data_IF_683043867292
#
_entry.id   IF_683043867292
#
_cell.length_a   1.000
_cell.length_b   1.000
_cell.length_c   1.000
_cell.angle_alpha   90.00
_cell.angle_beta   90.00
_cell.angle_gamma   90.00
#
_symmetry.space_group_name_H-M   'P 1'
#
loop_
_entity.id
_entity.type
_entity.pdbx_description
1 polymer ?
#
# COMPACT_ATOMS: atom_id res chain seq x y z
N UNK A 1 5.70 27.00 -2.22
CA UNK A 1 5.64 25.53 -2.23
C UNK A 1 7.17 25.57 -3.19
N UNK A 2 7.91 24.67 -2.59
CA UNK A 2 9.32 24.43 -2.95
C UNK A 2 9.12 23.08 -3.70
N UNK A 3 8.96 23.16 -5.07
CA UNK A 3 9.00 21.70 -5.67
C UNK A 3 10.24 21.13 -5.72
N UNK A 4 11.42 21.60 -5.66
CA UNK A 4 12.49 20.48 -5.35
C UNK A 4 12.54 19.78 -3.99
N UNK A 5 12.13 20.05 -3.08
CA UNK A 5 11.97 19.42 -1.73
C UNK A 5 11.26 18.49 -2.01
N UNK A 6 9.48 18.56 -2.41
CA UNK A 6 8.47 17.84 -3.18
C UNK A 6 9.04 16.62 -3.90
N UNK A 7 9.82 17.19 -4.83
CA UNK A 7 10.28 15.74 -5.63
C UNK A 7 11.39 15.09 -5.15
N UNK A 8 12.13 15.83 -4.10
CA UNK A 8 12.81 14.84 -3.25
C UNK A 8 12.27 14.06 -2.45
N UNK A 9 11.28 14.69 -1.98
CA UNK A 9 10.62 13.85 -0.30
C UNK A 9 9.45 12.69 -1.52
N UNK A 10 9.46 12.83 -2.66
CA UNK A 10 8.59 11.59 -3.55
C UNK A 10 9.59 10.47 -3.65
N UNK A 11 10.44 11.07 -4.27
CA UNK A 11 12.03 9.91 -4.70
C UNK A 11 11.88 9.13 -3.58
N UNK A 12 12.31 9.66 -2.61
CA UNK A 12 12.89 8.92 -1.21
C UNK A 12 11.70 8.24 -0.36
N UNK A 13 10.24 8.17 -1.30
CA UNK A 13 8.86 7.10 -0.82
C UNK A 13 8.96 6.28 -2.06
N UNK A 14 9.47 6.13 -3.02
CA UNK A 14 9.04 5.23 -3.84
C UNK A 14 9.49 4.03 -3.30
N UNK A 15 10.71 3.71 -2.83
CA UNK A 15 11.47 2.65 -2.61
C UNK A 15 10.12 1.81 -1.16
N UNK A 16 9.71 3.38 -0.43
CA UNK A 16 9.06 2.23 1.19
C UNK A 16 7.67 1.91 0.29
N UNK A 17 7.02 2.24 -1.05
CA UNK A 17 5.96 2.21 -0.93
C UNK A 17 6.33 0.43 -2.49
N UNK A 18 7.47 0.45 -2.76
CA UNK A 18 7.47 -0.79 -3.16
C UNK A 18 7.59 -2.01 -2.16
N UNK A 19 7.80 -1.79 -1.48
CA UNK A 19 8.09 -2.67 -0.58
C UNK A 19 6.57 -3.26 0.22
N UNK A 20 6.23 -1.99 0.78
CA UNK A 20 4.74 -2.30 1.19
C UNK A 20 3.67 -3.12 0.02
N UNK A 21 3.98 -2.49 -1.24
CA UNK A 21 2.67 -3.25 -2.12
C UNK A 21 3.10 -4.45 -2.40
N UNK A 22 4.84 -4.68 -2.60
CA UNK A 22 5.27 -6.32 -2.50
C UNK A 22 4.80 -7.42 -1.36
N UNK A 23 4.75 -6.50 -0.38
CA UNK A 23 4.33 -7.13 1.16
C UNK A 23 2.74 -7.48 0.96
N UNK A 24 1.98 -6.42 0.81
CA UNK A 24 0.82 -6.66 0.38
C UNK A 24 0.35 -7.40 -0.86
N UNK A 25 1.32 -7.93 -1.68
CA UNK A 25 0.69 -8.71 -2.75
C UNK A 25 1.11 -10.12 -1.73
N UNK A 26 2.21 -10.28 -1.53
CA UNK A 26 2.97 -11.75 -0.80
C UNK A 26 1.92 -12.36 -0.01
N UNK A 27 1.49 -11.59 1.08
CA UNK A 27 0.72 -11.57 2.67
C UNK A 27 -0.72 -11.94 2.26
N UNK A 28 -1.49 -11.48 0.79
CA UNK A 28 -2.87 -11.82 -0.03
C UNK A 28 -2.57 -13.20 -0.19
N UNK A 29 -1.75 -13.60 -1.09
CA UNK A 29 -1.20 -14.85 -1.50
C UNK A 29 -0.85 -16.22 -0.20
N UNK A 30 0.17 -15.82 0.67
CA UNK A 30 0.46 -16.35 1.72
C UNK A 30 -0.81 -17.03 2.52
N UNK A 31 -1.75 -16.25 2.70
CA UNK A 31 -2.87 -16.26 3.49
C UNK A 31 -3.46 -17.52 3.10
N UNK A 32 -3.68 -18.26 1.47
CA UNK A 32 -4.16 -19.39 1.40
C UNK A 32 -3.27 -20.01 1.85
N UNK A 33 -1.73 -20.60 1.69
CA UNK A 33 -1.04 -21.40 2.45
C UNK A 33 -1.14 -21.59 3.41
N UNK A 34 -1.33 -20.10 4.63
CA UNK A 34 -1.23 -20.40 5.94
C UNK A 34 -2.60 -21.21 6.41
N UNK A 35 -3.44 -21.26 5.63
CA UNK A 35 -5.09 -21.79 5.92
C UNK A 35 -4.58 -23.33 5.62
N UNK A 36 -3.91 -23.70 4.74
CA UNK A 36 -3.75 -24.96 4.18
C UNK A 36 -2.75 -25.58 5.19
N UNK A 37 -1.95 -24.91 5.70
CA UNK A 37 -1.16 -25.19 6.66
C UNK A 37 -1.29 -25.99 8.53
N UNK A 38 -2.45 -24.76 8.35
CA UNK A 38 -3.39 -24.77 10.01
C UNK A 38 -4.75 -26.05 9.48
N UNK A 39 -4.55 -26.05 8.58
CA UNK A 39 -6.05 -27.44 8.16
C UNK A 39 -4.69 -28.83 8.34
N UNK A 40 -3.51 -28.90 7.98
CA UNK A 40 -3.03 -29.95 8.31
C UNK A 40 -2.50 -29.91 9.65
N UNK A 41 -2.70 -28.79 10.79
CA UNK A 41 -2.34 -28.72 12.11
C UNK A 41 -3.40 -28.99 12.60
N UNK A 42 -4.45 -29.07 12.31
CA UNK A 42 -6.11 -29.09 12.82
C UNK A 42 -6.37 -30.93 12.79
N UNK A 43 -5.95 -31.03 11.55
CA UNK A 43 -5.46 -32.85 11.58
C UNK A 43 -5.01 -33.55 12.20
N UNK A 44 -3.94 -33.14 12.54
CA UNK A 44 -2.76 -33.87 13.74
C UNK A 44 -3.49 -33.81 14.99
N UNK A 45 -4.05 -32.51 15.16
CA UNK A 45 -4.82 -31.80 16.40
C UNK A 45 -5.94 -33.18 16.45
N UNK A 46 -6.50 -34.17 15.63
CA UNK A 46 -7.23 -35.09 15.64
C UNK A 46 -9.08 -34.51 15.59
N UNK A 47 -8.96 -33.00 14.49
CA UNK A 47 -10.30 -32.77 14.17
C UNK A 47 -10.32 -33.21 12.55
N UNK A 48 -11.72 -33.70 12.96
CA UNK A 48 -11.75 -35.51 11.43
C UNK A 48 -12.73 -34.82 10.70
N UNK A 49 -13.17 -33.86 10.52
CA UNK A 49 -14.26 -33.53 9.38
C UNK A 49 -13.26 -31.76 9.17
N UNK A 50 -13.46 -31.66 7.82
CA UNK A 50 -13.11 -30.76 6.95
C UNK A 50 -13.69 -28.91 7.11
N UNK A 51 -14.74 -29.21 7.69
CA UNK A 51 -15.67 -27.99 8.35
C UNK A 51 -14.82 -27.06 9.98
N UNK A 52 -14.63 -28.37 10.88
CA UNK A 52 -13.97 -28.48 11.58
C UNK A 52 -12.47 -27.74 11.84
N UNK A 53 -11.78 -28.25 10.74
CA UNK A 53 -10.11 -28.12 10.20
C UNK A 53 -10.34 -26.42 9.61
N UNK A 54 -11.30 -26.31 8.71
CA UNK A 54 -11.51 -24.83 8.60
C UNK A 54 -11.76 -24.01 9.12
N UNK A 55 -12.63 -24.18 10.72
CA UNK A 55 -12.87 -23.35 11.24
C UNK A 55 -11.69 -22.95 12.22
N UNK A 56 -11.22 -24.12 12.70
CA UNK A 56 -9.98 -23.78 13.13
C UNK A 56 -9.15 -23.05 12.48
N UNK A 57 -8.30 -23.11 11.60
CA UNK A 57 -7.59 -22.54 10.75
C UNK A 57 -8.12 -20.68 10.39
N UNK A 58 -9.31 -20.71 10.49
CA UNK A 58 -9.68 -19.34 10.00
C UNK A 58 -10.20 -18.41 11.40
N UNK A 59 -9.52 -19.18 12.46
CA UNK A 59 -9.66 -18.20 14.20
C UNK A 59 -8.34 -18.78 14.59
N UNK A 60 -7.84 -18.99 14.25
CA UNK A 60 -6.10 -19.17 14.53
C UNK A 60 -5.50 -17.62 14.97
N UNK A 61 -4.60 -17.75 15.89
CA UNK A 61 -4.28 -16.37 16.29
C UNK A 61 -3.26 -16.01 14.96
N UNK A 62 -2.15 -17.18 14.58
CA UNK A 62 -1.37 -16.87 12.95
C UNK A 62 -2.13 -16.78 12.09
N UNK A 63 -3.16 -16.93 11.80
CA UNK A 63 -4.25 -16.43 10.86
C UNK A 63 -4.50 -15.30 10.65
N UNK A 64 -5.37 -14.78 11.76
CA UNK A 64 -5.66 -13.57 12.13
C UNK A 64 -4.16 -12.31 12.17
N UNK A 65 -3.65 -12.80 12.87
CA UNK A 65 -2.01 -12.05 12.50
C UNK A 65 -1.34 -11.42 11.70
N UNK A 66 -1.53 -12.78 10.70
CA UNK A 66 -1.19 -12.49 8.81
C UNK A 66 -2.58 -11.70 8.44
N UNK A 67 -3.66 -11.75 8.41
CA UNK A 67 -4.76 -10.61 8.07
C UNK A 67 -4.74 -9.36 8.38
N UNK A 68 -4.19 -9.07 10.01
CA UNK A 68 -3.16 -7.60 10.34
C UNK A 68 -2.32 -7.08 9.45
N UNK A 69 -1.28 -7.85 9.29
CA UNK A 69 -0.14 -7.49 8.55
C UNK A 69 -0.75 -7.05 7.11
N UNK A 70 -1.43 -8.09 6.57
CA UNK A 70 -1.89 -8.20 5.48
C UNK A 70 -2.30 -6.66 5.21
N UNK A 71 -3.57 -5.85 6.35
CA UNK A 71 -4.30 -4.74 6.02
C UNK A 71 -3.29 -3.46 6.97
N UNK A 72 -2.27 -3.93 7.37
CA UNK A 72 -1.02 -2.87 7.40
C UNK A 72 -0.16 -2.31 6.64
N UNK A 73 -0.29 -3.51 5.30
CA UNK A 73 0.65 -3.74 4.58
C UNK A 73 -0.38 -2.71 3.22
N UNK A 74 -1.17 -2.91 3.18
CA UNK A 74 -2.26 -2.42 2.43
C UNK A 74 -2.45 -1.04 2.34
N UNK A 75 -2.46 -0.52 3.83
CA UNK A 75 -2.86 1.19 4.29
C UNK A 75 -1.57 1.78 3.83
N UNK A 76 -0.31 1.18 4.48
CA UNK A 76 0.72 2.13 3.81
C UNK A 76 1.23 2.04 2.47
N UNK A 77 1.02 0.75 1.45
CA UNK A 77 0.92 0.95 0.49
C UNK A 77 -0.19 2.05 -0.47
N UNK A 78 -1.47 2.21 0.29
CA UNK A 78 -2.12 3.09 -0.56
C UNK A 78 -2.16 4.50 -0.18
N UNK A 79 -1.35 4.51 1.43
CA UNK A 79 -1.22 5.98 1.84
C UNK A 79 0.44 6.82 0.89
N UNK A 80 1.06 5.53 0.99
CA UNK A 80 2.13 6.23 -0.13
C UNK A 80 2.19 6.79 -1.61
N UNK A 81 0.68 5.77 -2.25
CA UNK A 81 0.72 5.84 -3.57
C UNK A 81 0.24 7.29 -3.74
N UNK A 82 -0.86 7.68 -2.71
CA UNK A 82 -1.74 8.50 -2.68
C UNK A 82 -1.12 9.87 -2.54
N UNK A 83 -0.06 10.06 -1.53
CA UNK A 83 0.98 10.70 -1.63
C UNK A 83 1.50 11.05 -2.61
N UNK A 84 2.44 10.36 -3.80
CA UNK A 84 2.77 10.20 -4.93
C UNK A 84 1.52 10.98 -6.10
N UNK A 85 0.54 10.47 -5.78
CA UNK A 85 -0.48 11.41 -6.67
C UNK A 85 -0.67 12.86 -6.32
N UNK A 86 -0.59 13.28 -5.04
CA UNK A 86 -0.68 14.58 -4.84
C UNK A 86 0.18 15.47 -5.03
N UNK A 87 1.15 14.87 -4.70
CA UNK A 87 2.20 15.04 -5.24
C UNK A 87 2.11 15.86 -6.44
N UNK A 88 1.99 14.85 -8.07
CA UNK A 88 1.85 14.71 -9.31
C UNK A 88 1.01 15.93 -9.36
N UNK A 89 -0.53 16.47 -8.56
CA UNK A 89 -1.04 17.27 -9.06
C UNK A 89 -0.68 18.66 -8.62
N UNK A 90 -0.17 18.73 -7.54
CA UNK A 90 0.94 20.02 -7.14
C UNK A 90 1.61 20.45 -8.45
N UNK A 91 2.76 19.51 -8.85
CA UNK A 91 3.61 19.70 -9.88
C UNK A 91 2.51 20.64 -11.21
N UNK A 92 2.00 19.85 -11.42
CA UNK A 92 0.65 20.38 -12.59
C UNK A 92 0.29 21.46 -11.83
N UNK A 93 -0.52 21.97 -10.83
CA UNK A 93 -0.47 23.27 -10.26
C UNK A 93 0.30 24.47 -10.40
N UNK A 94 1.44 24.36 -10.00
CA UNK A 94 1.91 25.16 -9.89
C UNK A 94 2.47 25.22 -11.65
N UNK A 95 2.52 24.40 -12.67
CA UNK A 95 3.14 24.60 -13.57
C UNK A 95 1.83 25.75 -14.17
N UNK A 96 0.47 25.25 -14.32
CA UNK A 96 -0.38 26.19 -14.75
C UNK A 96 -0.26 27.74 -14.10
N UNK A 97 0.30 27.89 -12.82
CA UNK A 97 0.22 29.14 -12.35
C UNK A 97 1.15 29.76 -12.91
N UNK A 98 2.23 29.40 -12.99
CA UNK A 98 3.65 29.83 -13.69
C UNK A 98 3.18 30.07 -15.69
N UNK A 99 2.66 29.39 -15.74
CA UNK A 99 2.38 29.48 -17.47
C UNK A 99 1.25 30.80 -17.39
N UNK A 100 0.16 31.00 -16.14
CA UNK A 100 -0.38 32.37 -16.54
C UNK A 100 0.30 33.50 -15.77
N UNK A 101 1.39 33.26 -14.85
CA UNK A 101 2.48 34.25 -14.84
C UNK A 101 2.83 34.75 -15.82
N UNK A 102 3.78 34.07 -16.81
CA UNK A 102 4.54 34.50 -17.91
C UNK A 102 3.11 35.43 -18.91
N UNK A 103 2.26 34.67 -18.93
CA UNK A 103 1.11 35.36 -19.82
C UNK A 103 1.11 36.64 -19.17
N UNK A 104 0.43 36.64 -17.97
CA UNK A 104 0.21 38.39 -17.34
C UNK A 104 1.88 39.34 -17.91
N UNK A 105 3.07 38.85 -17.61
CA UNK A 105 4.21 39.37 -17.56
C UNK A 105 4.30 40.02 -19.06
N UNK A 106 4.09 39.30 -19.99
CA UNK A 106 3.79 39.57 -21.39
C UNK A 106 2.97 40.72 -21.86
N UNK A 107 1.78 40.79 -21.31
CA UNK A 107 0.26 40.95 -21.44
C UNK A 107 0.84 43.03 -20.88
N UNK A 108 1.50 42.88 -19.51
CA UNK A 108 1.88 43.80 -19.02
C UNK A 108 3.40 44.68 -19.44
N UNK A 109 3.32 44.07 -20.35
CA UNK A 109 5.27 44.88 -21.38
C UNK A 109 5.95 45.15 -20.17
N UNK A 110 6.42 43.76 -20.02
CA UNK A 110 8.09 43.82 -19.39
C UNK A 110 8.90 42.98 -20.92
#
# INVERSE_FOLDING_TARGET
MNIEKLINDWRNSVDDYAKAKAEAEYLKEFRKSKKALLMVEAEQKGLKTGQERESYAYSHQEYTELLEGLKQAIEQSESLRWRMTIAEKRVEVWRSQNANSRKEANHYGA
#
